data_IF_739934767581
#
_entry.id   IF_739934767581
#
_cell.length_a   1.000
_cell.length_b   1.000
_cell.length_c   1.000
_cell.angle_alpha   90.00
_cell.angle_beta   90.00
_cell.angle_gamma   90.00
#
_symmetry.space_group_name_H-M   'P 1'
#
loop_
_entity.id
_entity.type
_entity.pdbx_description
1 polymer ?
#
# COMPACT_ATOMS: atom_id res chain seq x y z
N UNK A 1 3.58 -6.18 25.52
CA UNK A 1 3.11 -5.52 24.68
C UNK A 1 3.69 -5.55 23.24
N UNK A 2 3.46 -5.24 22.31
CA UNK A 2 4.09 -5.92 20.97
C UNK A 2 4.37 -4.28 19.96
N UNK A 3 5.45 -4.50 19.89
CA UNK A 3 6.28 -3.86 19.17
C UNK A 3 6.42 -3.51 17.73
N UNK A 4 6.02 -2.45 17.19
CA UNK A 4 5.43 -2.44 16.02
C UNK A 4 6.31 -1.11 14.97
N UNK A 5 6.97 -1.81 14.07
CA UNK A 5 7.61 -0.98 12.82
C UNK A 5 6.58 -0.43 12.20
N UNK A 6 6.31 0.62 11.68
CA UNK A 6 5.60 1.19 10.34
C UNK A 6 6.09 2.23 9.40
N UNK A 7 6.62 1.66 7.95
CA UNK A 7 7.43 2.64 7.18
C UNK A 7 6.13 3.69 6.34
N UNK A 8 6.88 4.66 6.49
CA UNK A 8 6.66 4.98 5.65
C UNK A 8 5.31 6.48 6.18
N UNK A 9 5.46 6.61 7.43
CA UNK A 9 4.28 7.33 8.54
C UNK A 9 3.92 8.75 8.75
N UNK A 10 4.52 9.53 7.67
CA UNK A 10 4.72 11.12 7.41
C UNK A 10 2.95 11.48 6.68
N UNK A 11 2.27 10.84 6.72
CA UNK A 11 0.99 10.57 6.02
C UNK A 11 0.37 9.79 5.72
N UNK A 12 -1.57 9.67 5.68
CA UNK A 12 -2.18 9.06 5.01
C UNK A 12 -2.37 7.40 5.74
N UNK A 13 -2.09 6.49 4.96
CA UNK A 13 -2.40 5.27 5.66
C UNK A 13 -0.80 4.92 6.49
N UNK A 14 0.29 5.50 6.56
CA UNK A 14 0.50 5.22 7.59
C UNK A 14 1.12 5.77 8.98
N UNK A 15 0.49 6.99 8.80
CA UNK A 15 0.22 7.87 9.97
C UNK A 15 -0.92 7.27 10.74
N UNK A 16 -2.24 7.41 9.98
CA UNK A 16 -3.30 6.96 10.59
C UNK A 16 -3.16 5.27 11.47
N UNK A 17 -1.78 4.12 10.52
CA UNK A 17 -1.92 2.83 11.42
C UNK A 17 -0.84 3.35 12.56
N UNK A 18 0.33 3.91 12.24
CA UNK A 18 0.76 4.34 13.53
C UNK A 18 0.12 4.68 14.90
N UNK A 19 -0.90 5.83 14.57
CA UNK A 19 -1.74 6.34 15.43
C UNK A 19 -2.50 5.21 16.39
N UNK A 20 -3.20 4.56 15.12
CA UNK A 20 -4.03 3.83 15.47
C UNK A 20 -3.82 2.67 16.30
N UNK A 21 -2.37 1.75 16.20
CA UNK A 21 -1.82 0.56 16.66
C UNK A 21 -1.83 1.44 17.70
N UNK A 22 -0.84 2.65 17.62
CA UNK A 22 0.00 3.10 19.38
C UNK A 22 -1.56 3.24 20.38
N UNK A 23 -2.71 3.27 19.96
CA UNK A 23 -4.18 3.78 20.54
C UNK A 23 -4.73 2.08 21.40
N UNK A 24 -4.27 1.28 20.46
CA UNK A 24 -5.05 -0.22 20.73
C UNK A 24 -3.53 -0.53 21.48
N UNK A 25 -2.81 0.03 21.85
CA UNK A 25 -1.74 -0.45 23.15
C UNK A 25 -0.56 -1.00 22.58
N UNK A 26 -0.33 -0.98 21.18
CA UNK A 26 1.47 -1.61 20.71
C UNK A 26 2.12 -0.34 20.96
N UNK A 27 3.46 -0.30 21.23
CA UNK A 27 4.39 0.49 21.16
C UNK A 27 5.34 0.37 19.23
N UNK A 28 4.52 1.74 19.01
CA UNK A 28 4.87 2.22 17.60
C UNK A 28 5.85 3.00 16.93
N UNK A 29 7.10 2.08 16.43
CA UNK A 29 8.04 3.09 15.83
C UNK A 29 7.62 3.34 14.36
N UNK A 30 6.98 4.47 13.95
CA UNK A 30 6.36 5.31 13.02
C UNK A 30 7.66 5.81 12.13
N UNK A 31 8.04 5.40 11.24
CA UNK A 31 9.40 5.46 10.61
C UNK A 31 9.07 6.50 9.25
N UNK A 32 9.68 7.11 9.05
CA UNK A 32 10.03 8.51 7.32
C UNK A 32 11.40 9.04 7.09
N UNK A 33 11.45 9.35 5.67
CA UNK A 33 12.69 9.56 5.68
C UNK A 33 13.06 11.04 6.25
N UNK A 34 11.80 12.10 6.62
CA UNK A 34 12.45 13.49 7.44
C UNK A 34 11.45 12.92 8.71
N UNK A 35 12.28 13.10 10.02
CA UNK A 35 11.61 13.04 11.43
C UNK A 35 10.60 14.41 11.22
N UNK A 36 11.43 15.21 10.50
CA UNK A 36 10.36 16.84 11.31
C UNK A 36 9.30 16.87 10.74
N UNK A 37 9.10 15.59 9.52
CA UNK A 37 7.71 15.72 8.88
C UNK A 37 6.28 15.02 10.35
N UNK A 38 7.31 14.36 10.89
CA UNK A 38 6.63 13.74 12.32
C UNK A 38 5.78 14.38 13.26
N UNK A 39 6.31 15.64 13.77
CA UNK A 39 6.07 16.29 14.63
C UNK A 39 4.33 16.31 14.93
N UNK A 40 3.41 16.41 14.23
CA UNK A 40 2.46 16.58 14.18
C UNK A 40 1.73 15.12 15.10
N UNK A 41 2.39 14.17 14.64
CA UNK A 41 2.17 12.82 15.14
C UNK A 41 2.44 12.73 16.36
N UNK A 42 3.50 13.22 16.55
CA UNK A 42 4.04 13.48 17.81
C UNK A 42 3.58 13.93 19.30
N UNK A 43 2.81 14.49 18.52
CA UNK A 43 1.79 15.96 19.22
C UNK A 43 1.12 15.03 19.57
N UNK A 44 0.17 14.97 18.58
CA UNK A 44 -0.75 13.57 18.86
C UNK A 44 -1.04 12.64 19.58
N UNK A 45 0.13 11.56 19.37
CA UNK A 45 0.38 10.84 20.51
C UNK A 45 1.00 11.48 22.13
N UNK A 46 1.82 12.26 21.94
CA UNK A 46 1.82 13.22 23.38
C UNK A 46 0.81 13.37 24.34
N UNK A 47 0.11 14.09 23.39
CA UNK A 47 -1.51 14.56 24.05
C UNK A 47 -2.43 13.51 24.59
N UNK A 48 -2.50 12.11 23.82
CA UNK A 48 -3.13 11.26 24.30
C UNK A 48 -2.50 9.96 25.36
N UNK A 49 -1.15 10.42 25.45
CA UNK A 49 -0.07 9.52 26.33
C UNK A 49 -0.10 8.25 25.84
N UNK A 50 0.48 8.01 24.22
CA UNK A 50 0.24 6.95 23.80
C UNK A 50 2.14 6.89 23.42
N UNK A 51 2.31 5.62 23.60
CA UNK A 51 3.98 4.73 23.30
C UNK A 51 4.44 4.88 21.52
N UNK A 52 4.50 6.12 21.08
CA UNK A 52 4.81 6.04 19.55
C UNK A 52 6.03 7.25 19.34
N UNK A 53 7.09 6.70 19.00
CA UNK A 53 8.00 7.20 18.56
C UNK A 53 8.16 7.44 17.29
N UNK A 54 8.83 8.39 16.37
CA UNK A 54 9.71 8.84 15.30
C UNK A 54 11.03 8.53 15.00
N UNK A 55 11.44 7.74 13.78
CA UNK A 55 12.82 7.51 13.51
C UNK A 55 12.98 7.60 12.05
N UNK A 56 13.80 8.37 11.76
CA UNK A 56 14.38 8.11 10.30
C UNK A 56 14.65 6.92 9.64
N UNK A 57 14.04 6.56 8.81
CA UNK A 57 14.17 5.43 7.71
C UNK A 57 13.96 5.84 6.04
N UNK A 58 15.02 5.65 5.35
CA UNK A 58 14.56 5.68 3.83
C UNK A 58 14.87 3.98 3.61
N UNK A 59 13.25 3.72 2.93
CA UNK A 59 13.30 1.96 2.77
C UNK A 59 14.50 1.77 1.29
N UNK A 60 14.94 2.68 0.58
CA UNK A 60 15.65 2.83 -0.64
C UNK A 60 17.58 2.69 -0.51
N UNK A 61 17.85 3.12 1.16
CA UNK A 61 18.80 2.91 1.81
C UNK A 61 19.50 1.80 2.54
N UNK A 62 19.84 0.55 2.34
CA UNK A 62 20.21 -0.47 3.06
C UNK A 62 20.52 0.20 4.49
N UNK A 63 21.68 1.31 4.68
CA UNK A 63 21.99 1.44 5.76
C UNK A 63 21.39 2.02 6.66
N UNK A 64 20.12 2.74 6.23
CA UNK A 64 18.92 3.51 6.60
C UNK A 64 18.49 2.52 7.67
N UNK A 65 18.05 1.07 6.44
CA UNK A 65 17.22 0.54 7.24
C UNK A 65 17.89 -0.51 7.93
N UNK A 66 19.02 -0.33 8.19
CA UNK A 66 19.89 -1.64 9.11
C UNK A 66 19.88 -0.70 10.16
N UNK A 67 20.10 0.24 10.21
CA UNK A 67 20.44 1.48 11.32
C UNK A 67 19.56 1.61 12.33
N UNK A 68 18.02 1.98 11.44
CA UNK A 68 16.54 1.70 12.47
C UNK A 68 16.48 0.60 12.82
N UNK A 69 16.04 -0.72 12.34
CA UNK A 69 16.32 -1.87 12.37
C UNK A 69 16.94 -2.17 13.99
N UNK A 70 18.41 -1.77 13.79
CA UNK A 70 18.92 -1.98 14.88
C UNK A 70 18.82 -1.00 15.81
N UNK A 71 18.38 0.09 15.76
CA UNK A 71 17.86 0.96 17.40
C UNK A 71 16.76 0.57 17.47
N UNK A 72 15.55 0.23 16.83
CA UNK A 72 14.37 -0.38 17.51
C UNK A 72 15.06 -1.22 18.45
N UNK A 73 15.75 -2.52 18.28
CA UNK A 73 16.05 -3.72 19.02
C UNK A 73 16.95 -3.02 20.10
N UNK A 74 17.28 -2.11 19.36
CA UNK A 74 17.86 -1.52 21.29
C UNK A 74 17.22 -1.23 21.89
N UNK A 75 16.25 -0.28 21.28
CA UNK A 75 15.56 0.28 22.59
C UNK A 75 13.97 -0.42 23.42
N UNK A 76 13.96 -1.51 22.72
CA UNK A 76 12.41 -1.99 22.64
C UNK A 76 12.98 -3.58 22.84
N UNK A 77 14.13 -4.33 22.27
CA UNK A 77 14.33 -5.54 22.33
C UNK A 77 14.08 -6.38 21.25
N UNK A 78 12.91 -6.21 20.57
CA UNK A 78 12.48 -6.81 19.12
C UNK A 78 11.72 -6.22 18.65
N UNK A 79 10.97 -6.83 17.35
CA UNK A 79 10.52 -6.17 16.82
C UNK A 79 9.04 -7.61 16.22
N UNK A 80 7.82 -6.81 16.54
CA UNK A 80 7.09 -7.96 17.04
C UNK A 80 5.89 -7.86 15.50
N UNK A 81 5.99 -7.05 14.76
CA UNK A 81 5.12 -6.51 13.58
C UNK A 81 5.90 -5.24 13.00
N UNK A 82 5.75 -5.83 11.79
CA UNK A 82 6.64 -5.05 10.05
C UNK A 82 5.03 -4.37 9.70
N UNK A 83 4.97 -3.18 9.40
CA UNK A 83 3.84 -2.77 8.43
C UNK A 83 4.77 -2.05 7.30
N UNK A 84 4.86 -2.87 6.12
CA UNK A 84 5.69 -2.26 5.04
C UNK A 84 4.21 -0.94 4.44
N UNK A 85 4.40 -0.24 4.32
CA UNK A 85 3.28 1.19 4.22
C UNK A 85 4.25 2.01 3.34
N UNK A 86 5.77 1.94 3.50
CA UNK A 86 6.12 3.26 2.22
C UNK A 86 6.05 2.85 0.64
N UNK A 87 5.74 3.85 0.01
CA UNK A 87 4.97 3.74 -1.18
C UNK A 87 5.20 5.06 -1.91
N UNK A 88 5.42 4.86 -3.15
CA UNK A 88 4.89 6.34 -4.46
C UNK A 88 4.19 5.46 -5.27
N UNK A 89 3.27 6.70 -5.52
CA UNK A 89 2.34 6.00 -6.92
C UNK A 89 2.93 6.44 -8.21
N UNK A 90 2.33 6.03 -8.86
CA UNK A 90 2.94 6.28 -10.33
C UNK A 90 2.02 6.38 -11.62
N UNK A 91 1.55 7.16 -12.50
CA UNK A 91 0.46 7.05 -13.53
C UNK A 91 1.06 7.74 -14.59
N UNK A 92 0.70 7.47 -15.85
CA UNK A 92 1.05 7.44 -17.12
C UNK A 92 0.93 6.60 -18.13
N UNK A 93 1.25 6.36 -19.73
CA UNK A 93 1.18 5.31 -20.41
C UNK A 93 2.87 4.85 -19.84
N UNK A 94 3.18 3.34 -20.11
CA UNK A 94 4.17 2.73 -20.23
C UNK A 94 5.37 3.01 -21.40
N UNK A 95 4.85 3.30 -22.29
CA UNK A 95 5.72 3.80 -23.54
C UNK A 95 6.31 5.03 -22.64
N UNK A 96 5.54 6.09 -22.27
CA UNK A 96 6.21 7.47 -21.61
C UNK A 96 6.91 7.40 -20.56
N UNK A 97 7.04 6.68 -19.85
CA UNK A 97 7.42 6.15 -18.36
C UNK A 97 8.42 6.04 -18.65
N UNK A 98 9.78 7.38 -17.59
CA UNK A 98 11.08 7.07 -18.11
C UNK A 98 11.48 5.80 -17.40
N UNK A 99 12.60 5.33 -17.40
CA UNK A 99 13.08 4.39 -17.20
C UNK A 99 13.54 4.52 -15.65
N UNK A 100 13.78 5.30 -15.28
CA UNK A 100 14.27 6.17 -14.21
C UNK A 100 13.57 6.17 -13.05
N UNK A 101 12.48 6.79 -13.69
CA UNK A 101 10.44 7.04 -12.62
C UNK A 101 10.69 5.34 -12.48
N UNK A 102 10.38 4.20 -13.23
CA UNK A 102 10.19 2.96 -13.10
C UNK A 102 10.49 2.38 -12.03
N UNK A 103 12.22 2.81 -12.17
CA UNK A 103 13.30 1.82 -11.39
C UNK A 103 12.93 2.27 -9.89
N UNK A 104 12.98 3.85 -9.84
CA UNK A 104 12.57 4.44 -8.22
C UNK A 104 11.19 3.56 -8.04
N UNK A 105 10.36 3.43 -8.49
CA UNK A 105 8.96 3.14 -8.04
C UNK A 105 9.26 1.33 -7.26
N UNK A 106 9.95 1.13 -8.09
CA UNK A 106 10.44 -1.07 -7.91
C UNK A 106 11.42 -0.80 -6.77
N UNK A 107 11.99 0.25 -6.33
CA UNK A 107 13.29 0.40 -5.60
C UNK A 107 12.16 0.59 -4.39
N UNK A 108 11.14 1.26 -4.03
CA UNK A 108 10.31 2.00 -2.88
C UNK A 108 9.28 0.96 -2.81
N UNK A 109 8.21 0.19 -3.90
CA UNK A 109 7.37 -0.30 -3.87
C UNK A 109 7.62 -1.90 -3.40
N UNK A 110 8.75 -2.50 -4.07
CA UNK A 110 9.03 -3.81 -3.92
C UNK A 110 10.34 -4.22 -3.03
N UNK A 111 11.94 -3.36 -3.42
CA UNK A 111 13.16 -3.47 -2.78
C UNK A 111 13.35 -3.32 -1.12
N UNK A 112 12.60 -1.84 -1.25
CA UNK A 112 12.37 -1.29 0.36
C UNK A 112 11.40 -2.44 1.33
N UNK A 113 10.67 -2.71 0.45
CA UNK A 113 9.83 -3.70 1.39
C UNK A 113 10.37 -5.08 1.69
N UNK A 114 11.32 -5.64 0.60
CA UNK A 114 11.92 -7.10 0.76
C UNK A 114 13.08 -6.68 1.79
N UNK A 115 13.96 -5.45 1.67
CA UNK A 115 14.64 -5.06 2.56
C UNK A 115 14.36 -4.94 4.31
N UNK A 116 13.56 -4.70 4.41
CA UNK A 116 12.71 -4.92 5.40
C UNK A 116 12.32 -5.60 5.92
N UNK A 117 11.77 -6.77 5.57
CA UNK A 117 11.16 -8.14 5.32
C UNK A 117 12.45 -8.79 5.87
N UNK A 118 13.50 -8.97 4.98
CA UNK A 118 14.82 -9.58 5.80
C UNK A 118 15.35 -9.06 6.99
N UNK A 119 15.31 -7.88 7.01
CA UNK A 119 16.12 -7.49 8.37
C UNK A 119 15.69 -7.80 9.89
N UNK A 120 13.85 -7.72 9.62
CA UNK A 120 13.08 -8.37 11.07
C UNK A 120 12.83 -9.70 11.22
N UNK A 121 13.32 -10.97 9.95
CA UNK A 121 12.57 -11.77 9.88
C UNK A 121 13.78 -12.90 10.33
N UNK A 122 15.05 -12.83 10.70
CA UNK A 122 15.77 -13.49 11.37
C UNK A 122 15.23 -13.55 12.84
N UNK A 123 15.46 -12.12 13.39
CA UNK A 123 14.65 -12.37 15.17
C UNK A 123 13.45 -12.68 15.42
N UNK A 124 12.53 -13.07 14.47
CA UNK A 124 11.13 -13.06 13.87
C UNK A 124 11.17 -14.95 14.29
N UNK A 125 12.24 -15.36 13.37
CA UNK A 125 11.87 -16.98 13.28
C UNK A 125 13.13 -17.54 14.67
N UNK A 126 13.45 -16.79 15.14
CA UNK A 126 14.27 -17.33 15.81
C UNK A 126 13.23 -17.35 17.55
N UNK A 127 12.86 -16.08 17.60
CA UNK A 127 11.28 -16.39 18.34
C UNK A 127 10.37 -16.69 18.40
N UNK A 128 10.12 -17.71 16.87
CA UNK A 128 9.05 -17.95 17.06
C UNK A 128 7.84 -17.50 16.47
N UNK A 129 7.62 -16.32 16.32
CA UNK A 129 7.06 -15.77 16.29
C UNK A 129 6.78 -14.07 15.92
N UNK A 130 5.99 -13.27 15.12
CA UNK A 130 5.73 -12.01 14.40
C UNK A 130 4.68 -12.13 13.87
N UNK A 131 4.50 -10.93 12.69
CA UNK A 131 3.81 -10.56 11.86
C UNK A 131 4.23 -9.55 11.05
N UNK A 132 4.00 -9.59 9.60
CA UNK A 132 4.59 -8.85 8.26
C UNK A 132 2.83 -8.57 7.92
N UNK A 133 3.09 -7.28 7.43
CA UNK A 133 1.92 -6.93 6.91
C UNK A 133 2.35 -6.03 6.06
N UNK A 134 1.76 -6.30 5.00
CA UNK A 134 2.59 -5.51 3.64
C UNK A 134 1.24 -4.99 2.64
N UNK A 135 1.57 -3.87 3.20
CA UNK A 135 -0.12 -2.67 1.88
C UNK A 135 0.36 -2.64 1.08
N UNK A 136 -0.03 -3.45 0.10
CA UNK A 136 -0.11 -3.29 -1.69
C UNK A 136 -1.00 -2.57 -2.12
N UNK A 137 -2.23 -3.21 -3.10
CA UNK A 137 -3.33 -2.17 -3.77
C UNK A 137 -4.18 -3.39 -4.20
N UNK A 138 -5.17 -2.82 -4.47
CA UNK A 138 -6.19 -3.40 -5.59
C UNK A 138 -5.28 -4.17 -6.75
N UNK A 139 -4.56 -2.26 -7.28
CA UNK A 139 -4.08 -2.22 -8.17
C UNK A 139 -2.30 -3.76 -8.65
N UNK A 140 -2.34 -4.40 -7.31
CA UNK A 140 -1.79 -5.33 -7.08
C UNK A 140 -2.51 -6.86 -7.73
N UNK A 141 -3.63 -6.62 -8.08
CA UNK A 141 -4.19 -7.75 -8.30
C UNK A 141 -5.53 -7.42 -9.55
N UNK A 142 -5.76 -6.07 -10.26
CA UNK A 142 -6.23 -6.02 -11.23
C UNK A 142 -5.49 -4.36 -11.68
N UNK A 143 -5.23 -4.94 -13.19
CA UNK A 143 -3.76 -3.95 -13.81
C UNK A 143 -4.91 -3.07 -14.57
N UNK A 144 -4.86 -1.75 -14.37
CA UNK A 144 -5.61 -0.32 -14.77
C UNK A 144 -4.79 0.13 -16.08
N UNK A 145 -5.12 0.42 -17.20
CA UNK A 145 -4.47 1.19 -18.12
C UNK A 145 -4.23 2.67 -17.19
N UNK A 146 -2.70 2.69 -17.93
CA UNK A 146 -1.75 3.94 -17.54
C UNK A 146 -1.24 4.02 -15.99
N UNK A 147 -0.95 2.64 -15.54
CA UNK A 147 -0.86 2.57 -13.82
C UNK A 147 0.62 1.34 -14.29
N UNK A 148 0.62 1.16 -15.49
CA UNK A 148 1.61 -0.45 -15.56
C UNK A 148 2.72 -0.09 -14.49
N UNK A 149 3.53 1.02 -14.09
CA UNK A 149 4.05 0.17 -13.49
C UNK A 149 4.01 0.65 -11.96
N UNK A 150 3.02 1.05 -11.23
CA UNK A 150 2.07 1.18 -10.03
C UNK A 150 2.03 -0.43 -9.81
N UNK A 151 0.77 -0.51 -10.99
CA UNK A 151 0.35 -1.87 -10.76
C UNK A 151 1.38 -3.15 -10.78
N UNK A 152 2.91 -2.92 -11.86
CA UNK A 152 3.78 -3.99 -11.60
C UNK A 152 4.68 -4.41 -10.26
N UNK A 153 4.74 -3.07 -10.27
CA UNK A 153 5.55 -2.98 -8.65
C UNK A 153 4.80 -3.70 -7.30
N UNK A 154 2.94 -3.20 -7.27
CA UNK A 154 2.30 -3.96 -6.38
C UNK A 154 2.16 -5.39 -6.39
N UNK A 155 1.66 -5.82 -7.96
CA UNK A 155 1.91 -7.21 -8.33
C UNK A 155 3.18 -8.12 -8.04
N UNK A 156 4.14 -7.57 -8.24
CA UNK A 156 5.29 -7.96 -7.72
C UNK A 156 5.61 -8.23 -6.28
N UNK A 157 5.45 -7.03 -5.17
CA UNK A 157 5.09 -7.43 -3.81
C UNK A 157 4.10 -8.23 -3.29
N UNK A 158 3.02 -8.44 -3.87
CA UNK A 158 1.96 -9.21 -3.61
C UNK A 158 2.36 -10.52 -3.86
N UNK A 159 3.02 -11.24 -5.19
CA UNK A 159 3.46 -12.34 -5.31
C UNK A 159 4.52 -13.02 -4.25
N UNK A 160 5.66 -11.95 -4.25
CA UNK A 160 6.58 -12.41 -3.21
C UNK A 160 6.17 -12.18 -1.93
N UNK A 161 5.10 -11.78 -1.67
CA UNK A 161 4.37 -11.94 -0.28
C UNK A 161 4.16 -12.83 0.09
N UNK A 162 2.92 -13.38 -0.84
CA UNK A 162 2.21 -15.19 -1.19
C UNK A 162 3.79 -16.07 -0.77
N UNK A 163 4.25 -15.70 -1.24
CA UNK A 163 5.39 -16.91 -1.67
C UNK A 163 5.99 -16.96 0.09
N UNK A 164 6.48 -15.79 0.40
CA UNK A 164 7.22 -15.44 2.12
C UNK A 164 6.02 -16.42 2.84
N UNK A 165 4.75 -16.15 2.40
CA UNK A 165 3.75 -16.57 3.58
C UNK A 165 4.46 -17.82 3.78
N UNK A 166 3.98 -18.98 2.59
CA UNK A 166 4.22 -20.34 3.13
C UNK A 166 5.76 -21.11 3.04
N UNK A 167 6.67 -19.64 2.82
CA UNK A 167 7.97 -20.25 3.85
C UNK A 167 8.14 -19.98 5.16
N UNK A 168 7.33 -19.04 5.94
CA UNK A 168 7.33 -18.36 7.04
C UNK A 168 6.48 -19.50 8.21
N UNK A 169 5.50 -19.94 7.69
CA UNK A 169 4.14 -20.10 8.24
C UNK A 169 5.02 -21.24 9.40
N UNK A 170 5.90 -21.78 9.00
CA UNK A 170 6.24 -23.08 10.06
C UNK A 170 7.17 -22.48 11.16
N UNK A 171 7.14 -21.40 10.96
CA UNK A 171 8.08 -20.79 12.08
C UNK A 171 7.26 -19.90 12.96
N UNK A 172 6.11 -19.92 13.02
CA UNK A 172 5.18 -19.06 13.54
C UNK A 172 4.91 -17.40 13.57
N UNK A 173 5.59 -17.64 11.90
CA UNK A 173 5.08 -15.91 11.48
C UNK A 173 4.40 -15.62 10.93
N UNK A 174 3.11 -14.96 10.70
CA UNK A 174 2.27 -14.52 10.09
C UNK A 174 2.60 -13.52 9.36
N UNK A 175 1.70 -13.48 7.79
CA UNK A 175 2.05 -12.74 7.03
C UNK A 175 0.56 -12.39 6.27
N UNK A 176 0.45 -11.10 5.73
CA UNK A 176 -0.94 -10.22 5.29
C UNK A 176 -0.84 -9.66 4.61
N UNK A 177 -1.54 -9.42 3.58
CA UNK A 177 -1.66 -8.18 2.17
C UNK A 177 -2.63 -7.85 2.58
N UNK A 178 -2.38 -6.32 2.56
CA UNK A 178 -3.43 -5.37 2.97
C UNK A 178 -3.59 -4.65 1.30
N UNK A 179 -4.98 -5.09 0.60
CA UNK A 179 -4.98 -4.36 -0.82
C UNK A 179 -6.52 -3.12 -0.99
N UNK A 180 -5.44 -2.13 -1.03
CA UNK A 180 -6.45 -0.87 -0.57
C UNK A 180 -7.17 -0.43 -2.18
N UNK A 181 -8.26 -0.08 -2.27
CA UNK A 181 -8.91 0.43 -3.38
C UNK A 181 -8.18 1.69 -3.69
N UNK A 182 -9.21 2.80 -3.83
CA UNK A 182 -8.57 4.22 -3.73
C UNK A 182 -9.11 4.85 -2.07
N UNK A 183 -8.06 5.10 -1.89
CA UNK A 183 -7.57 5.56 -0.12
C UNK A 183 -7.51 7.62 -0.34
N UNK A 184 -8.44 8.20 0.16
CA UNK A 184 -7.65 9.71 0.50
C UNK A 184 -6.61 9.75 1.10
N UNK A 185 -5.21 10.04 0.17
CA UNK A 185 -4.43 9.85 0.66
C UNK A 185 -3.57 11.29 -0.15
N UNK A 186 -2.15 11.46 0.15
CA UNK A 186 -1.76 12.23 -0.58
C UNK A 186 -1.02 11.56 -1.64
N UNK A 187 -0.93 9.87 -1.96
CA UNK A 187 -0.15 9.79 -2.86
C UNK A 187 -0.41 10.10 -4.20
N UNK A 188 -1.56 10.21 -4.60
CA UNK A 188 -2.43 10.81 -6.19
C UNK A 188 -0.97 12.36 -6.29
N UNK A 189 -0.91 12.50 -5.38
CA UNK A 189 0.10 14.45 -5.65
C UNK A 189 1.12 14.24 -5.94
N UNK A 190 1.78 12.69 -5.64
CA UNK A 190 2.88 12.40 -5.45
C UNK A 190 3.51 11.25 -6.98
N UNK A 191 4.62 11.63 -7.45
CA UNK A 191 4.84 10.84 -8.82
C UNK A 191 4.31 10.79 -10.15
N UNK A 192 3.24 11.98 -10.13
CA UNK A 192 2.17 11.60 -11.65
C UNK A 192 3.45 12.60 -12.38
N UNK A 193 3.58 12.36 -13.58
CA UNK A 193 3.81 13.04 -14.31
C UNK A 193 2.20 13.96 -14.88
N UNK A 194 3.00 15.48 -14.99
CA UNK A 194 1.57 16.72 -15.47
C UNK A 194 1.23 15.92 -16.92
N UNK A 195 -0.32 15.59 -17.16
CA UNK A 195 -0.78 14.77 -18.46
C UNK A 195 -0.27 15.86 -19.51
N UNK A 196 0.47 15.35 -20.23
CA UNK A 196 0.84 16.19 -21.96
C UNK A 196 -0.40 15.88 -22.67
N UNK A 197 -0.72 16.86 -23.29
CA UNK A 197 -2.28 17.08 -24.16
C UNK A 197 -1.95 16.85 -25.89
N UNK A 198 -0.38 16.62 -25.98
CA UNK A 198 0.17 16.42 -27.31
C UNK A 198 0.27 14.72 -27.37
N UNK A 199 -0.16 14.12 -26.14
CA UNK A 199 0.81 12.69 -26.11
C UNK A 199 -0.22 11.76 -27.00
N UNK A 200 -0.33 10.66 -27.39
CA UNK A 200 -1.49 10.07 -28.17
C UNK A 200 -2.40 9.12 -27.10
N UNK A 201 -1.80 9.09 -25.84
CA UNK A 201 -2.88 8.70 -24.73
C UNK A 201 -3.34 9.56 -24.19
N UNK A 202 -3.55 10.60 -24.39
CA UNK A 202 -4.42 11.78 -23.56
C UNK A 202 -5.14 11.25 -23.01
N UNK A 203 -5.94 10.89 -24.08
CA UNK A 203 -7.88 10.59 -23.72
C UNK A 203 -8.06 9.03 -22.19
N UNK A 204 -7.14 8.38 -22.72
CA UNK A 204 -6.25 7.53 -21.41
C UNK A 204 -6.39 8.32 -20.03
N UNK A 205 -5.63 8.90 -20.08
CA UNK A 205 -5.07 9.91 -18.90
C UNK A 205 -6.96 10.05 -18.33
N UNK A 206 -7.15 11.07 -19.51
CA UNK A 206 -8.36 11.61 -19.12
C UNK A 206 -9.45 10.73 -18.27
N UNK A 207 -9.46 9.59 -19.09
CA UNK A 207 -10.78 8.20 -18.51
C UNK A 207 -9.75 8.03 -17.07
N UNK A 208 -8.85 7.94 -17.14
CA UNK A 208 -8.36 7.53 -15.64
C UNK A 208 -8.38 8.95 -14.55
N UNK A 209 -8.31 9.85 -14.88
CA UNK A 209 -8.33 11.00 -14.53
C UNK A 209 -10.03 11.07 -14.22
N UNK A 210 -10.38 10.98 -14.76
CA UNK A 210 -12.58 10.31 -14.00
C UNK A 210 -12.87 9.43 -13.29
N UNK A 211 -12.35 7.99 -13.99
CA UNK A 211 -12.16 7.20 -13.07
C UNK A 211 -11.66 7.65 -11.12
N UNK A 212 -10.40 8.01 -11.34
CA UNK A 212 -10.49 8.27 -9.85
C UNK A 212 -11.14 9.36 -9.03
N UNK A 213 -11.86 10.30 -10.14
CA UNK A 213 -12.38 11.83 -9.85
C UNK A 213 -13.32 11.15 -9.08
N UNK A 214 -14.06 10.04 -9.57
CA UNK A 214 -15.41 9.79 -8.96
C UNK A 214 -15.68 8.93 -8.00
N UNK A 215 -14.22 8.15 -7.77
CA UNK A 215 -14.30 7.15 -6.32
C UNK A 215 -13.56 8.03 -5.14
N UNK A 216 -13.62 9.18 -5.41
CA UNK A 216 -13.23 10.21 -4.30
C UNK A 216 -14.28 11.16 -4.29
N UNK A 217 -15.31 11.00 -4.55
CA UNK A 217 -16.53 11.73 -4.34
C UNK A 217 -16.94 10.87 -2.87
N UNK A 218 -16.60 9.11 -3.31
CA UNK A 218 -17.09 8.70 -1.89
C UNK A 218 -16.07 7.93 -1.12
N UNK A 219 -15.01 8.58 -0.96
CA UNK A 219 -13.56 8.46 -0.71
C UNK A 219 -13.63 7.27 0.29
N UNK A 220 -12.98 6.07 0.36
CA UNK A 220 -11.85 5.03 1.60
C UNK A 220 -11.45 5.74 2.17
N UNK A 221 -11.12 6.33 3.70
CA UNK A 221 -10.15 6.71 4.68
C UNK A 221 -9.21 6.16 5.19
N UNK A 222 -8.08 6.56 5.26
CA UNK A 222 -6.92 5.83 6.01
C UNK A 222 -7.08 5.37 6.79
N UNK A 223 -7.61 5.49 7.86
CA UNK A 223 -8.78 4.99 9.18
C UNK A 223 -8.86 3.90 9.03
N UNK A 224 -9.78 3.40 8.22
CA UNK A 224 -10.38 2.25 7.99
C UNK A 224 -9.34 1.19 7.34
N UNK A 225 -8.13 1.58 6.87
CA UNK A 225 -6.89 0.69 6.05
C UNK A 225 -6.56 0.48 7.49
N UNK A 226 -6.16 1.45 8.34
CA UNK A 226 -5.42 1.40 10.17
C UNK A 226 -6.42 -0.25 11.16
N UNK A 227 -7.38 0.26 10.59
CA UNK A 227 -8.39 -0.79 11.87
C UNK A 227 -8.49 -1.89 10.91
N UNK A 228 -8.35 -2.12 9.68
CA UNK A 228 -7.77 -3.41 9.30
C UNK A 228 -6.31 -4.17 8.98
N UNK A 229 -5.61 -3.34 9.46
CA UNK A 229 -4.60 -3.49 9.47
C UNK A 229 -4.34 -4.23 10.85
N UNK A 230 -4.94 -3.46 12.00
CA UNK A 230 -4.91 -4.05 13.32
C UNK A 230 -5.73 -5.38 13.37
N UNK A 231 -6.74 -5.51 12.65
CA UNK A 231 -7.64 -6.63 12.45
C UNK A 231 -6.69 -7.98 12.51
N UNK A 232 -6.02 -7.80 11.05
CA UNK A 232 -5.38 -8.46 10.41
C UNK A 232 -3.77 -9.29 11.64
N UNK A 233 -3.55 -8.13 12.15
CA UNK A 233 -2.22 -8.46 13.33
C UNK A 233 -3.08 -9.24 14.67
N UNK A 234 -4.21 -8.94 14.97
CA UNK A 234 -4.50 -9.46 16.06
C UNK A 234 -5.93 -10.85 15.85
N UNK A 235 -6.48 -10.64 14.83
CA UNK A 235 -7.07 -12.28 14.43
C UNK A 235 -6.91 -13.41 14.82
N UNK A 236 -8.03 -14.04 15.35
CA UNK A 236 -7.54 -15.77 15.64
C UNK A 236 -7.77 -16.60 14.24
N UNK A 237 -8.66 -15.44 13.19
CA UNK A 237 -8.51 -16.43 12.11
C UNK A 237 -8.40 -15.85 11.03
N UNK A 238 -6.89 -15.86 11.14
CA UNK A 238 -5.67 -14.94 10.08
C UNK A 238 -6.08 -15.79 8.70
N UNK A 239 -6.54 -14.56 7.18
CA UNK A 239 -6.15 -14.54 6.39
C UNK A 239 -4.98 -13.90 5.51
N UNK A 240 -4.63 -14.78 4.71
CA UNK A 240 -3.61 -13.86 3.54
C UNK A 240 -3.99 -12.66 3.53
N UNK A 241 -4.97 -12.25 2.24
CA UNK A 241 -5.86 -10.97 1.94
C UNK A 241 -6.33 -10.39 2.48
N UNK A 242 -6.48 -9.24 2.17
CA UNK A 242 -7.54 -8.37 3.16
C UNK A 242 -7.66 -7.03 2.31
N UNK A 243 -9.33 -7.21 1.12
CA UNK A 243 -9.44 -5.94 1.15
C UNK A 243 -10.04 -4.78 1.83
N UNK A 244 -9.96 -3.56 1.27
CA UNK A 244 -10.59 -2.31 1.74
C UNK A 244 -11.26 -1.57 1.11
N UNK A 245 -11.84 -1.00 0.92
CA UNK A 245 -12.69 0.12 0.07
C UNK A 245 -13.62 -1.10 -0.64
N UNK A 246 -14.65 -0.23 -0.76
CA UNK A 246 -16.06 -0.80 -1.71
C UNK A 246 -15.66 -1.45 -3.50
N UNK A 247 -14.28 -0.08 -4.03
CA UNK A 247 -14.02 -0.12 -5.27
C UNK A 247 -12.87 -1.62 -5.45
N UNK A 248 -12.70 -1.61 -4.27
CA UNK A 248 -11.70 -2.77 -4.31
C UNK A 248 -12.29 -4.40 -4.41
N UNK A 249 -12.91 -4.54 -4.00
CA UNK A 249 -14.56 -5.46 -4.04
C UNK A 249 -14.80 -5.73 -5.23
N UNK A 250 -15.46 -4.68 -5.46
CA UNK A 250 -15.63 -4.84 -7.08
C UNK A 250 -14.92 -4.83 -7.96
N UNK A 251 -13.92 -4.47 -8.57
CA UNK A 251 -12.90 -4.21 -9.28
C UNK A 251 -12.52 -5.93 -9.45
N UNK A 252 -12.01 -6.76 -8.32
CA UNK A 252 -11.43 -7.63 -8.00
C UNK A 252 -12.53 -9.15 -8.54
N UNK A 253 -13.58 -8.76 -8.20
CA UNK A 253 -14.87 -9.54 -8.65
C UNK A 253 -14.95 -9.46 -10.18
N UNK A 254 -15.48 -7.96 -10.86
CA UNK A 254 -15.47 -8.19 -12.06
C UNK A 254 -14.20 -8.39 -12.63
N UNK A 255 -12.96 -8.32 -12.65
CA UNK A 255 -12.09 -8.85 -13.43
C UNK A 255 -11.62 -10.22 -13.24
N UNK A 256 -12.26 -11.09 -11.95
CA UNK A 256 -12.11 -12.30 -12.06
C UNK A 256 -13.48 -13.52 -13.19
N UNK A 257 -14.67 -12.45 -13.38
CA UNK A 257 -15.18 -12.73 -13.95
C UNK A 257 -15.13 -12.48 -15.62
N UNK A 258 -14.71 -11.37 -15.74
CA UNK A 258 -14.40 -11.08 -17.23
C UNK A 258 -12.74 -11.90 -17.72
N UNK A 259 -13.41 -12.45 -19.39
CA UNK A 259 -11.82 -12.70 -20.28
C UNK A 259 -11.20 -11.60 -19.88
N UNK A 260 -9.82 -11.95 -20.83
CA UNK A 260 -8.57 -10.97 -21.44
C UNK A 260 -9.13 -10.23 -22.66
N UNK A 261 -9.91 -10.68 -23.13
CA UNK A 261 -10.45 -10.33 -24.35
C UNK A 261 -11.22 -8.72 -23.96
N UNK A 262 -12.24 -9.09 -22.93
CA UNK A 262 -12.91 -8.41 -22.62
C UNK A 262 -12.54 -7.20 -21.42
N UNK A 263 -11.95 -7.74 -21.14
CA UNK A 263 -10.65 -6.69 -20.13
C UNK A 263 -9.77 -5.71 -20.84
N UNK A 264 -9.38 -6.39 -21.76
CA UNK A 264 -8.68 -5.03 -23.26
C UNK A 264 -9.67 -4.49 -23.95
N UNK A 265 -10.96 -4.68 -24.10
CA UNK A 265 -12.26 -3.57 -24.66
C UNK A 265 -11.78 -2.35 -23.63
N UNK A 266 -11.91 -2.33 -22.82
CA UNK A 266 -11.86 -0.98 -21.69
C UNK A 266 -10.57 -0.36 -21.99
N UNK A 267 -9.36 -0.35 -23.15
CA UNK A 267 -8.41 0.01 -23.74
C UNK A 267 -9.13 0.72 -25.29
N UNK A 268 -9.94 0.45 -25.51
CA UNK A 268 -10.23 0.91 -26.87
C UNK A 268 -10.66 2.43 -27.66
N UNK A 269 -10.59 2.66 -28.01
CA UNK A 269 -11.19 4.07 -28.88
C UNK A 269 -12.93 4.49 -28.30
N UNK A 270 -13.27 5.20 -27.58
CA UNK A 270 -14.21 4.85 -27.14
C UNK A 270 -14.43 6.80 -26.42
N UNK A 271 -16.11 7.34 -26.65
CA UNK A 271 -16.36 8.46 -25.42
C UNK A 271 -15.77 8.00 -23.93
N UNK A 272 -15.87 9.44 -23.72
CA UNK A 272 -16.04 9.09 -21.83
C UNK A 272 -17.12 8.63 -21.45
N UNK A 273 -18.40 8.73 -22.41
CA UNK A 273 -19.52 8.30 -21.80
C UNK A 273 -19.81 6.67 -22.08
N UNK A 274 -19.13 6.41 -23.03
CA UNK A 274 -19.28 4.62 -23.57
C UNK A 274 -18.84 4.43 -22.82
N UNK A 275 -17.34 4.49 -21.94
CA UNK A 275 -16.43 3.97 -21.42
C UNK A 275 -16.96 3.68 -19.63
N UNK A 276 -17.94 5.02 -19.31
CA UNK A 276 -18.61 4.82 -17.94
C UNK A 276 -19.63 3.90 -18.00
N UNK A 277 -20.54 3.76 -19.33
CA UNK A 277 -21.26 2.96 -19.63
C UNK A 277 -20.85 1.52 -19.57
N UNK A 278 -19.49 0.75 -20.18
CA UNK A 278 -18.80 -0.22 -20.25
C UNK A 278 -18.45 -0.78 -18.61
N UNK A 279 -18.09 0.29 -17.96
CA UNK A 279 -17.58 0.25 -16.64
C UNK A 279 -18.09 -0.39 -15.48
N UNK A 280 -19.68 -0.03 -15.96
CA UNK A 280 -21.03 -0.27 -15.37
C UNK A 280 -21.02 -1.67 -15.45
N UNK A 281 -21.78 -1.72 -16.45
CA UNK A 281 -22.08 -3.22 -17.44
C UNK A 281 -21.27 -4.29 -17.22
N UNK A 282 -20.16 -4.03 -16.95
CA UNK A 282 -18.92 -5.00 -16.43
C UNK A 282 -18.74 -5.30 -14.84
N UNK A 283 -19.64 -4.47 -14.20
CA UNK A 283 -19.92 -4.99 -12.74
C UNK A 283 -18.28 -3.85 -11.72
N UNK A 284 -17.27 -3.19 -12.79
CA UNK A 284 -16.06 -2.30 -12.51
C UNK A 284 -16.38 -0.98 -11.33
N UNK A 285 -17.84 -0.49 -11.77
CA UNK A 285 -18.12 0.07 -10.85
C UNK A 285 -19.66 0.20 -10.20
N UNK A 286 -19.85 -0.80 -9.88
CA UNK A 286 -21.50 -1.27 -9.54
C UNK A 286 -21.21 -0.64 -8.15
N UNK A 287 -20.40 -0.34 -7.64
CA UNK A 287 -20.44 0.08 -6.23
C UNK A 287 -20.66 1.74 -5.74
N UNK A 288 -20.92 2.53 -6.88
CA UNK A 288 -21.41 3.78 -7.20
C UNK A 288 -22.95 3.76 -7.32
N UNK A 289 -23.32 2.98 -8.02
CA UNK A 289 -24.99 2.56 -7.89
C UNK A 289 -25.55 2.58 -6.21
N UNK A 290 -24.89 1.98 -5.16
CA UNK A 290 -25.37 1.18 -3.96
C UNK A 290 -25.29 3.12 -3.25
#
# INVERSE_FOLDING_TARGET
>A
MDVALVTGSSTGIGESTALHLARNNFHVFATMRNPDAGTALLEAAKSEGLRLEVLALDVNDADSCSNCVGEIVNRAGQIDILVNNAGIGSGGPLEEAPMEHIRDVFETNVFGAVRMMQLVLPGMRERRHGTIVNVTSVAGRVANPNMSTYSGSKFALDVMTESLAAEVVRFGIRVALIEPGVIQTPIFSKGNNPPNPESPYSEFVERAGHWFGVRLEKPTYPQEVAELIEHAIVTDEPKLRYLVGPDAFSMVQARSELTDEEWLDTGREMSLEEYVQLLSDRGISSYLDE
#
